data_IF_223648316914
#
_entry.id   IF_223648316914
#
_cell.length_a   1.000
_cell.length_b   1.000
_cell.length_c   1.000
_cell.angle_alpha   90.00
_cell.angle_beta   90.00
_cell.angle_gamma   90.00
#
_symmetry.space_group_name_H-M   'P 1'
#
loop_
_entity.id
_entity.type
_entity.pdbx_description
1 polymer ?
#
# COMPACT_ATOMS: atom_id res chain seq x y z
N UNK A 1 36.94 -6.95 41.41
CA UNK A 1 36.75 -6.29 40.33
C UNK A 1 38.01 -6.07 38.88
N UNK A 2 38.90 -6.00 39.92
CA UNK A 2 40.10 -5.90 38.88
C UNK A 2 40.59 -7.30 38.13
N UNK A 3 40.42 -8.61 38.94
CA UNK A 3 40.75 -9.43 38.30
C UNK A 3 39.20 -9.90 37.22
N UNK A 4 38.25 -9.77 37.43
CA UNK A 4 37.05 -9.66 36.25
C UNK A 4 37.46 -8.43 34.92
N UNK A 5 37.98 -7.53 35.31
CA UNK A 5 38.69 -6.29 34.21
C UNK A 5 39.70 -7.62 33.38
N UNK A 6 40.86 -8.06 33.92
CA UNK A 6 41.60 -8.72 33.10
C UNK A 6 41.80 -10.00 32.46
N UNK A 7 40.53 -10.47 33.25
CA UNK A 7 39.65 -11.76 32.66
C UNK A 7 39.08 -11.36 30.66
N UNK A 8 38.03 -10.13 31.31
CA UNK A 8 37.57 -9.83 30.06
C UNK A 8 38.31 -9.36 29.24
N UNK A 9 39.73 -8.57 28.92
CA UNK A 9 40.46 -7.86 28.25
C UNK A 9 40.79 -9.32 27.58
N UNK A 10 41.32 -10.65 28.48
CA UNK A 10 41.99 -11.93 27.75
C UNK A 10 40.47 -11.74 26.45
N UNK A 11 39.90 -12.31 26.86
CA UNK A 11 38.51 -12.92 26.34
C UNK A 11 38.06 -11.73 24.87
N UNK A 12 38.43 -11.04 24.91
CA UNK A 12 38.35 -9.52 23.77
C UNK A 12 39.60 -9.78 22.92
N UNK A 13 40.81 -10.33 23.20
CA UNK A 13 41.68 -10.49 22.48
C UNK A 13 41.41 -11.76 21.69
N UNK A 14 40.70 -12.83 22.58
CA UNK A 14 40.61 -13.89 21.82
C UNK A 14 39.81 -14.03 20.56
N UNK A 15 39.14 -13.13 20.88
CA UNK A 15 37.44 -12.99 19.65
C UNK A 15 38.74 -12.40 18.78
N UNK A 16 38.85 -11.37 18.95
CA UNK A 16 39.34 -10.53 18.02
C UNK A 16 40.47 -11.21 16.93
N UNK A 17 41.50 -12.40 17.24
CA UNK A 17 41.53 -13.35 17.00
C UNK A 17 41.16 -14.20 15.89
N UNK A 18 39.97 -14.82 16.38
CA UNK A 18 39.56 -15.49 15.54
C UNK A 18 38.56 -14.47 14.53
N UNK A 19 38.00 -13.67 14.36
CA UNK A 19 36.98 -12.93 13.79
C UNK A 19 38.27 -12.09 12.38
N UNK A 20 39.53 -12.09 12.63
CA UNK A 20 40.33 -12.01 11.53
C UNK A 20 40.57 -12.99 10.63
N UNK A 21 40.52 -14.57 11.54
CA UNK A 21 40.66 -15.84 10.65
C UNK A 21 39.58 -16.65 9.77
N UNK A 22 37.60 -15.83 9.56
CA UNK A 22 37.03 -16.03 9.37
C UNK A 22 35.79 -15.34 8.14
N UNK A 23 35.45 -16.15 7.35
CA UNK A 23 34.56 -15.75 6.62
C UNK A 23 33.25 -14.56 6.61
N UNK A 24 32.31 -14.29 5.71
CA UNK A 24 31.76 -13.03 6.21
C UNK A 24 30.56 -13.93 7.03
N UNK A 25 30.18 -15.59 6.47
CA UNK A 25 28.78 -15.93 7.13
C UNK A 25 29.34 -16.62 8.57
N UNK A 26 30.51 -16.84 8.71
CA UNK A 26 30.61 -17.03 10.41
C UNK A 26 30.91 -15.94 11.07
N UNK A 27 31.22 -14.83 10.47
CA UNK A 27 31.04 -13.37 11.45
C UNK A 27 29.74 -13.08 12.25
N UNK A 28 29.04 -13.55 10.96
CA UNK A 28 27.26 -13.34 11.64
C UNK A 28 26.65 -14.40 12.79
N UNK A 29 27.28 -15.62 12.59
CA UNK A 29 26.85 -16.68 13.24
C UNK A 29 27.51 -16.33 14.77
N UNK A 30 28.75 -15.93 15.06
CA UNK A 30 29.03 -15.71 16.12
C UNK A 30 28.98 -14.17 16.78
N UNK A 31 28.16 -13.33 15.92
CA UNK A 31 27.62 -11.97 16.77
C UNK A 31 26.31 -12.06 17.43
N UNK A 32 25.78 -13.43 16.65
CA UNK A 32 24.63 -14.11 17.54
C UNK A 32 25.00 -14.75 18.40
N UNK A 33 25.71 -15.42 18.19
CA UNK A 33 26.28 -16.89 19.46
C UNK A 33 26.62 -15.44 20.56
N UNK A 34 27.30 -14.59 20.22
CA UNK A 34 27.46 -13.62 21.89
C UNK A 34 26.79 -12.43 22.14
N UNK A 35 25.70 -12.57 21.79
CA UNK A 35 24.59 -11.66 22.26
C UNK A 35 23.83 -12.85 23.28
N UNK A 36 23.84 -13.91 22.10
CA UNK A 36 23.11 -15.33 23.32
C UNK A 36 23.90 -15.38 24.52
N UNK A 37 25.38 -15.72 24.36
CA UNK A 37 26.15 -15.28 25.76
C UNK A 37 25.77 -14.16 26.63
N UNK A 38 25.96 -13.25 26.35
CA UNK A 38 25.33 -12.49 27.09
C UNK A 38 24.11 -12.31 27.90
N UNK A 39 23.37 -12.01 27.99
CA UNK A 39 21.54 -12.21 28.14
C UNK A 39 21.92 -13.61 28.94
N UNK A 40 22.83 -14.74 29.13
CA UNK A 40 22.40 -15.57 30.03
C UNK A 40 23.05 -15.47 31.12
N UNK A 41 23.87 -14.53 31.74
CA UNK A 41 24.56 -14.08 33.09
C UNK A 41 23.88 -13.01 33.98
N UNK A 42 22.74 -12.95 33.93
CA UNK A 42 21.80 -11.76 34.45
C UNK A 42 20.81 -12.19 34.99
N UNK A 43 20.52 -13.66 35.54
CA UNK A 43 19.59 -13.50 36.62
C UNK A 43 19.27 -14.96 37.02
N UNK A 44 19.79 -15.64 38.10
CA UNK A 44 19.58 -17.09 38.25
C UNK A 44 18.07 -17.15 38.98
N UNK A 45 17.04 -18.04 37.86
CA UNK A 45 15.94 -18.22 37.80
C UNK A 45 14.87 -18.65 36.88
N UNK A 46 15.72 -20.14 36.36
CA UNK A 46 14.75 -20.55 35.07
C UNK A 46 13.47 -20.38 34.20
N UNK A 47 13.03 -19.81 34.12
CA UNK A 47 12.02 -19.87 32.80
C UNK A 47 12.15 -19.47 31.69
N UNK A 48 13.07 -20.31 30.73
CA UNK A 48 13.52 -19.96 29.29
C UNK A 48 12.45 -20.41 28.41
N UNK A 49 12.09 -18.68 28.67
CA UNK A 49 10.79 -18.06 27.46
C UNK A 49 12.19 -17.73 26.20
N UNK A 50 12.17 -18.89 25.76
CA UNK A 50 12.72 -18.93 24.16
C UNK A 50 12.14 -18.23 23.30
N UNK A 51 12.14 -16.56 23.20
CA UNK A 51 11.44 -15.88 22.21
C UNK A 51 12.61 -16.11 21.35
N UNK A 52 12.26 -17.07 20.50
CA UNK A 52 12.59 -17.04 18.79
C UNK A 52 13.04 -15.47 18.81
N UNK A 53 14.06 -14.96 18.53
CA UNK A 53 13.98 -13.62 17.92
C UNK A 53 13.64 -14.31 16.37
N UNK A 54 12.28 -14.29 15.90
CA UNK A 54 12.43 -13.79 14.51
C UNK A 54 12.67 -13.11 13.92
N UNK A 55 13.54 -13.85 12.95
CA UNK A 55 13.95 -12.58 12.07
C UNK A 55 13.22 -11.65 11.47
N UNK A 56 13.16 -10.60 12.00
CA UNK A 56 12.21 -9.47 11.41
C UNK A 56 12.95 -9.16 10.19
N UNK A 57 12.02 -9.43 9.27
CA UNK A 57 11.87 -9.15 7.43
C UNK A 57 12.27 -7.91 7.47
N UNK A 58 12.98 -7.06 6.30
CA UNK A 58 13.16 -6.25 6.01
C UNK A 58 11.72 -5.84 5.18
N UNK A 59 11.65 -5.06 5.21
CA UNK A 59 10.27 -4.68 4.74
C UNK A 59 10.34 -3.18 3.62
N UNK A 60 10.03 -2.58 2.66
CA UNK A 60 10.05 -1.37 2.32
C UNK A 60 8.54 -1.21 1.51
N UNK A 61 8.11 0.10 1.38
CA UNK A 61 6.35 -0.03 1.64
C UNK A 61 6.49 1.32 0.49
N UNK A 62 5.89 1.02 -0.71
CA UNK A 62 6.54 1.70 -1.82
C UNK A 62 4.88 2.20 -2.21
N UNK A 63 4.61 3.34 -2.71
CA UNK A 63 2.93 3.57 -3.45
C UNK A 63 3.68 4.09 -4.61
N UNK A 64 2.84 3.40 -5.89
CA UNK A 64 3.49 3.89 -7.14
C UNK A 64 2.39 5.15 -7.93
N UNK A 65 2.82 5.86 -8.37
CA UNK A 65 2.09 7.57 -8.70
C UNK A 65 2.56 7.19 -10.39
N UNK A 66 1.69 7.10 -11.10
CA UNK A 66 1.74 7.78 -12.66
C UNK A 66 0.72 8.32 -13.04
N UNK A 67 0.27 9.07 -14.44
CA UNK A 67 -0.58 9.40 -14.90
C UNK A 67 -0.80 8.08 -15.74
N UNK A 68 -2.44 8.05 -16.42
CA UNK A 68 -2.65 7.19 -17.20
C UNK A 68 -2.02 7.17 -18.29
N UNK A 69 -2.10 5.58 -18.96
CA UNK A 69 -0.57 5.60 -20.12
C UNK A 69 0.81 5.99 -19.60
N UNK A 70 1.24 6.06 -18.57
CA UNK A 70 2.54 6.24 -18.02
C UNK A 70 3.40 5.53 -18.00
N UNK A 71 2.31 3.71 -18.00
CA UNK A 71 2.88 2.33 -17.90
C UNK A 71 3.48 1.92 -16.54
N UNK A 72 2.58 2.45 -15.49
CA UNK A 72 2.49 2.14 -14.30
C UNK A 72 2.15 0.11 -14.37
N UNK A 73 1.20 -0.15 -14.11
CA UNK A 73 0.37 -1.23 -14.64
C UNK A 73 1.98 -2.31 -15.02
N UNK A 74 1.89 -1.82 -16.46
CA UNK A 74 3.60 -2.39 -17.09
C UNK A 74 4.80 -2.60 -16.20
N UNK A 75 4.65 -1.57 -15.42
CA UNK A 75 6.21 -1.47 -14.58
C UNK A 75 6.11 -2.29 -13.34
N UNK A 76 4.93 -2.48 -13.00
CA UNK A 76 4.83 -3.43 -11.97
C UNK A 76 4.66 -4.94 -12.09
N UNK A 77 3.85 -5.20 -13.56
CA UNK A 77 4.28 -6.53 -13.95
C UNK A 77 5.62 -7.21 -14.37
N UNK A 78 6.66 -6.10 -14.41
CA UNK A 78 8.21 -6.10 -14.82
C UNK A 78 8.32 -6.90 -13.84
N UNK A 79 8.48 -5.73 -12.08
CA UNK A 79 8.99 -5.77 -11.29
C UNK A 79 8.38 -7.17 -10.80
N UNK A 80 6.88 -7.92 -10.47
CA UNK A 80 6.41 -9.23 -10.21
C UNK A 80 6.92 -10.05 -11.07
N UNK A 81 7.60 -10.00 -12.14
CA UNK A 81 7.94 -11.29 -12.70
C UNK A 81 9.49 -11.27 -12.84
N UNK A 82 10.24 -9.78 -12.23
CA UNK A 82 11.73 -9.99 -12.09
C UNK A 82 12.22 -10.91 -10.43
N UNK A 83 11.17 -10.29 -9.49
CA UNK A 83 11.17 -11.39 -8.49
C UNK A 83 11.08 -12.31 -8.37
N UNK A 84 10.25 -13.32 -9.49
CA UNK A 84 10.00 -14.82 -9.46
C UNK A 84 9.43 -15.05 -8.64
N UNK A 85 8.35 -13.89 -8.20
CA UNK A 85 6.99 -14.13 -7.59
C UNK A 85 5.90 -15.14 -8.32
N UNK A 86 5.99 -15.73 -9.28
CA UNK A 86 5.08 -16.48 -10.30
C UNK A 86 5.45 -18.05 -9.51
N UNK A 87 4.50 -19.03 -9.89
CA UNK A 87 4.68 -20.59 -9.73
C UNK A 87 4.75 -20.84 -10.80
N UNK A 88 5.47 -21.92 -11.11
CA UNK A 88 5.66 -22.20 -12.69
C UNK A 88 3.60 -22.85 -13.03
N UNK A 89 2.78 -22.66 -12.48
CA UNK A 89 1.08 -22.78 -12.74
C UNK A 89 0.71 -21.49 -13.58
N UNK A 90 1.35 -20.44 -13.18
CA UNK A 90 0.02 -19.30 -13.33
C UNK A 90 0.78 -18.87 -15.08
N UNK A 91 -0.05 -19.01 -15.67
CA UNK A 91 0.02 -18.63 -16.74
C UNK A 91 0.43 -16.83 -16.69
N UNK A 92 1.76 -16.35 -17.28
CA UNK A 92 1.91 -14.64 -17.00
C UNK A 92 0.77 -13.98 -18.06
N UNK A 93 -0.92 -13.83 -17.88
CA UNK A 93 -1.46 -12.92 -18.50
C UNK A 93 -0.99 -11.23 -18.78
N UNK A 94 -1.19 -11.26 -19.74
CA UNK A 94 -1.09 -9.23 -20.15
C UNK A 94 -1.57 -8.61 -18.94
N UNK A 95 -1.18 -7.54 -18.25
CA UNK A 95 -1.85 -6.65 -17.45
C UNK A 95 -2.69 -7.33 -16.14
N UNK A 96 -1.52 -8.15 -15.05
CA UNK A 96 -1.47 -8.81 -13.89
C UNK A 96 -2.89 -7.88 -12.96
N UNK A 97 -2.89 -7.07 -12.93
CA UNK A 97 -3.06 -5.62 -11.81
C UNK A 97 -4.31 -4.92 -12.19
N UNK A 98 -4.93 -5.23 -13.49
CA UNK A 98 -6.19 -4.33 -14.42
C UNK A 98 -7.02 -5.50 -14.12
N UNK A 99 -7.69 -6.23 -13.26
CA UNK A 99 -8.68 -7.35 -13.15
C UNK A 99 -10.11 -6.36 -12.89
N UNK A 100 -10.44 -5.08 -13.17
CA UNK A 100 -11.34 -4.50 -13.01
C UNK A 100 -12.06 -4.33 -14.55
N UNK A 101 -13.46 -4.82 -15.15
CA UNK A 101 -13.54 -4.59 -16.44
C UNK A 101 -13.83 -3.10 -16.78
N UNK A 102 -14.13 -2.37 -15.50
CA UNK A 102 -13.89 -0.87 -16.00
C UNK A 102 -12.70 -0.04 -15.99
N UNK A 103 -12.23 -0.73 -15.49
CA UNK A 103 -9.95 0.04 -15.58
C UNK A 103 -9.91 -0.48 -16.70
N UNK A 104 -9.95 -1.87 -17.60
CA UNK A 104 -9.36 -1.95 -18.59
C UNK A 104 -9.96 -1.42 -19.56
N UNK A 105 -11.36 -1.27 -19.74
CA UNK A 105 -12.13 -0.69 -20.59
C UNK A 105 -11.76 0.96 -20.74
N UNK A 106 -11.36 1.99 -19.06
CA UNK A 106 -11.19 3.09 -19.48
C UNK A 106 -9.34 3.44 -19.51
N UNK A 107 -8.77 2.65 -19.41
CA UNK A 107 -7.00 2.31 -19.05
C UNK A 107 -6.85 3.14 -18.09
N UNK A 108 -7.89 3.17 -16.58
CA UNK A 108 -7.43 3.71 -15.17
C UNK A 108 -7.60 2.84 -14.33
N UNK A 109 -6.51 3.39 -13.33
CA UNK A 109 -6.60 2.49 -12.18
C UNK A 109 -7.68 3.38 -11.01
N UNK A 110 -8.53 2.21 -10.44
CA UNK A 110 -10.03 3.31 -10.35
C UNK A 110 -9.91 2.55 -8.37
N UNK A 111 -9.42 1.65 -8.15
CA UNK A 111 -9.39 1.27 -6.61
C UNK A 111 -7.76 0.66 -6.65
N UNK A 112 -7.04 1.19 -5.82
CA UNK A 112 -5.91 0.75 -4.79
C UNK A 112 -5.75 -1.15 -4.74
N UNK A 113 -4.91 -1.20 -5.52
CA UNK A 113 -4.50 -2.74 -5.05
C UNK A 113 -2.95 -2.72 -4.58
N UNK A 114 -2.58 -3.70 -3.69
CA UNK A 114 -1.48 -4.41 -3.36
C UNK A 114 -1.09 -5.61 -3.54
N UNK A 115 -0.04 -5.47 -3.49
CA UNK A 115 0.95 -6.79 -3.88
C UNK A 115 2.02 -6.74 -3.70
N UNK A 116 3.10 -7.81 -3.32
CA UNK A 116 4.31 -7.92 -2.51
C UNK A 116 5.34 -8.92 -3.37
N UNK A 117 6.28 -8.49 -3.57
CA UNK A 117 7.71 -9.21 -4.16
C UNK A 117 8.50 -9.43 -2.62
N UNK A 118 9.48 -10.13 -3.16
CA UNK A 118 10.73 -10.74 -2.38
C UNK A 118 11.95 -10.20 -3.46
N UNK A 119 12.62 -9.23 -2.94
CA UNK A 119 13.87 -9.54 -3.92
C UNK A 119 14.99 -9.52 -2.89
N UNK A 120 16.16 -9.94 -3.20
CA UNK A 120 17.17 -10.64 -2.10
C UNK A 120 16.26 -10.99 -0.45
N UNK A 121 16.66 -10.37 0.54
CA UNK A 121 16.29 -10.60 1.88
C UNK A 121 15.27 -9.32 2.35
N UNK A 122 14.64 -8.91 1.30
CA UNK A 122 13.78 -8.00 1.94
C UNK A 122 12.46 -7.77 1.14
N UNK A 123 11.34 -7.68 1.73
CA UNK A 123 10.38 -7.77 1.13
C UNK A 123 9.78 -6.22 1.03
N UNK A 124 9.47 -6.22 -0.91
CA UNK A 124 8.80 -4.83 -0.96
C UNK A 124 7.02 -4.93 -1.13
N UNK A 125 6.52 -3.84 -0.13
CA UNK A 125 4.84 -4.16 -0.87
C UNK A 125 4.70 -2.95 -1.51
N UNK A 126 4.29 -3.10 -2.45
CA UNK A 126 3.82 -2.52 -3.69
C UNK A 126 2.26 -1.96 -3.21
N UNK A 127 1.94 -1.02 -3.58
CA UNK A 127 1.00 -0.11 -3.15
C UNK A 127 0.44 0.92 -4.56
N UNK A 128 -0.33 0.06 -5.21
CA UNK A 128 -1.16 0.39 -6.44
C UNK A 128 -2.02 1.63 -6.30
N UNK A 129 -1.40 2.96 -6.34
CA UNK A 129 -2.17 4.25 -6.54
C UNK A 129 -3.60 4.65 -7.97
N UNK A 130 -4.32 5.02 -7.70
CA UNK A 130 -5.40 5.36 -8.50
C UNK A 130 -4.97 6.89 -9.23
N UNK A 131 -4.59 7.14 -10.31
CA UNK A 131 -3.69 8.71 -10.62
C UNK A 131 -4.87 9.39 -10.86
N UNK A 132 -6.32 9.90 -10.97
CA UNK A 132 -6.97 10.24 -11.12
C UNK A 132 -7.43 10.94 -9.63
N UNK A 133 -7.62 12.74 -9.95
CA UNK A 133 -8.03 13.40 -8.87
C UNK A 133 -9.44 13.05 -8.17
N UNK A 134 -10.09 12.55 -8.52
CA UNK A 134 -11.91 11.78 -8.39
C UNK A 134 -11.58 10.98 -7.71
N UNK A 135 -10.33 10.05 -7.28
CA UNK A 135 -10.50 9.10 -6.57
C UNK A 135 -9.31 9.56 -5.65
N UNK A 136 -9.00 10.78 -5.57
CA UNK A 136 -8.67 11.29 -4.30
C UNK A 136 -8.33 10.94 -2.65
N UNK A 137 -9.52 10.65 -2.51
CA UNK A 137 -9.98 9.52 -1.22
C UNK A 137 -9.89 8.67 -1.05
N UNK A 138 -9.46 7.49 -1.96
CA UNK A 138 -8.83 6.52 -1.92
C UNK A 138 -6.90 6.70 -1.73
N UNK A 139 -6.64 7.63 -2.78
CA UNK A 139 -5.25 8.47 -2.43
C UNK A 139 -4.63 8.79 -1.51
N UNK A 140 -5.73 9.30 -0.67
CA UNK A 140 -5.36 10.15 0.67
C UNK A 140 -5.12 8.21 1.86
N UNK A 141 -6.44 7.64 1.65
CA UNK A 141 -6.20 6.87 2.29
C UNK A 141 -4.84 5.88 2.51
N UNK A 142 -4.42 4.65 0.74
CA UNK A 142 -3.52 4.35 0.43
C UNK A 142 -1.83 5.02 0.74
N UNK A 143 -1.93 6.28 0.64
CA UNK A 143 -0.53 6.52 0.50
C UNK A 143 0.01 6.54 2.01
N UNK A 144 -1.16 6.35 2.99
CA UNK A 144 -0.42 6.35 4.39
C UNK A 144 0.05 4.94 4.89
N UNK A 145 0.09 3.92 4.13
CA UNK A 145 0.52 3.10 4.24
C UNK A 145 2.16 2.71 3.53
N UNK A 146 2.62 3.63 3.04
CA UNK A 146 3.70 3.63 2.08
C UNK A 146 5.15 4.47 2.75
N UNK A 147 6.01 3.90 2.62
CA UNK A 147 7.31 5.16 2.99
C UNK A 147 8.25 5.62 2.33
N UNK A 148 7.83 5.30 0.79
CA UNK A 148 8.56 6.16 -0.09
C UNK A 148 7.54 5.80 -1.72
N UNK A 149 7.61 6.40 -2.60
CA UNK A 149 6.95 6.66 -3.30
C UNK A 149 8.01 6.16 -4.81
N UNK A 150 7.42 5.49 -5.49
CA UNK A 150 7.81 5.61 -7.27
C UNK A 150 6.90 6.53 -8.00
N UNK A 151 7.47 8.00 -8.43
CA UNK A 151 7.01 8.95 -9.42
C UNK A 151 6.91 8.72 -10.47
N UNK A 152 5.96 7.85 -11.60
CA UNK A 152 6.76 7.19 -12.91
C UNK A 152 5.88 8.17 -13.76
N UNK A 153 6.97 8.93 -14.68
CA UNK A 153 5.99 9.84 -15.87
C UNK A 153 6.82 9.28 -16.87
N UNK A 154 6.62 9.82 -18.05
CA UNK A 154 6.61 9.56 -19.40
C UNK A 154 7.57 10.24 -20.06
N UNK A 155 9.02 9.81 -20.24
CA UNK A 155 9.68 10.91 -21.39
C UNK A 155 9.45 11.82 -22.07
N UNK A 156 8.35 11.70 -22.99
CA UNK A 156 8.13 12.59 -23.87
C UNK A 156 6.75 13.34 -23.53
N UNK A 157 5.90 12.76 -22.44
CA UNK A 157 4.53 13.67 -21.87
C UNK A 157 5.21 14.52 -20.65
N UNK A 158 5.97 14.13 -20.10
CA UNK A 158 6.43 14.96 -18.49
C UNK A 158 5.49 14.69 -17.75
N UNK A 159 5.40 15.46 -16.02
CA UNK A 159 4.35 15.41 -15.32
C UNK A 159 3.11 15.72 -15.74
N UNK A 160 2.17 15.60 -15.52
CA UNK A 160 0.59 15.69 -16.01
C UNK A 160 -0.10 16.18 -14.67
N UNK A 161 -1.13 16.86 -14.58
CA UNK A 161 -1.94 17.76 -13.69
C UNK A 161 -2.24 16.64 -12.74
N UNK A 162 -2.51 15.42 -13.27
CA UNK A 162 -3.14 14.20 -12.08
C UNK A 162 -1.76 13.65 -11.24
N UNK A 163 -0.49 13.89 -11.94
CA UNK A 163 0.53 13.38 -11.03
C UNK A 163 0.69 14.57 -10.15
N UNK A 164 0.76 15.40 -10.72
CA UNK A 164 0.54 16.79 -9.65
C UNK A 164 -0.35 16.63 -8.78
N UNK A 165 -1.53 16.45 -8.25
CA UNK A 165 -2.21 16.11 -6.95
C UNK A 165 -2.41 14.77 -6.16
N UNK A 166 -1.72 13.69 -6.75
CA UNK A 166 -1.12 12.60 -5.64
C UNK A 166 0.59 12.74 -5.28
N UNK A 167 0.99 13.46 -6.03
CA UNK A 167 2.11 13.85 -5.47
C UNK A 167 2.27 14.78 -4.58
N UNK A 168 1.40 15.78 -4.64
CA UNK A 168 1.16 16.93 -3.29
C UNK A 168 0.38 15.86 -2.60
N UNK A 169 0.34 15.01 -2.49
CA UNK A 169 -0.34 14.39 -0.95
C UNK A 169 0.38 13.76 -0.88
N UNK A 170 1.24 12.54 -1.07
CA UNK A 170 2.68 11.96 -0.76
C UNK A 170 3.53 12.95 -0.26
N UNK A 171 4.01 13.63 -0.96
CA UNK A 171 5.09 15.11 -0.12
C UNK A 171 4.71 15.49 1.16
N UNK A 172 3.37 16.12 1.46
CA UNK A 172 2.60 16.51 2.55
C UNK A 172 2.83 15.12 4.01
N UNK A 173 2.63 14.05 3.64
CA UNK A 173 3.22 12.65 3.97
C UNK A 173 4.43 12.45 4.44
N UNK A 174 5.14 13.33 4.05
CA UNK A 174 6.95 12.93 4.28
C UNK A 174 7.76 11.95 3.54
N UNK A 175 6.59 11.15 2.15
CA UNK A 175 6.92 9.88 1.49
C UNK A 175 8.48 10.84 0.89
N UNK A 176 9.37 9.74 0.61
CA UNK A 176 10.37 10.01 -0.18
C UNK A 176 10.10 9.70 -1.53
N UNK A 177 10.33 10.65 -2.72
CA UNK A 177 10.22 10.05 -4.13
C UNK A 177 11.57 9.35 -4.67
N UNK A 178 11.26 8.88 -5.68
CA UNK A 178 12.03 8.22 -6.53
C UNK A 178 11.20 8.49 -7.75
N UNK A 179 11.78 9.03 -8.59
CA UNK A 179 11.88 9.18 -10.24
C UNK A 179 11.77 8.12 -11.00
N UNK A 180 10.87 8.20 -11.48
CA UNK A 180 11.16 6.91 -13.15
C UNK A 180 10.48 7.52 -13.93
N UNK A 181 11.81 8.01 -14.75
CA UNK A 181 11.22 8.27 -16.37
C UNK A 181 11.24 6.91 -17.16
N UNK A 182 10.30 7.12 -17.59
CA UNK A 182 9.78 5.39 -18.72
C UNK A 182 9.21 5.65 -20.28
N UNK A 183 9.51 4.98 -21.37
CA UNK A 183 9.68 5.49 -22.23
C UNK A 183 10.73 6.18 -23.31
N UNK A 184 11.63 6.23 -22.34
CA UNK A 184 13.00 6.43 -23.14
C UNK A 184 13.19 5.72 -24.37
N UNK A 185 12.46 4.50 -24.43
CA UNK A 185 12.91 4.05 -26.05
C UNK A 185 11.98 4.72 -27.34
N UNK A 186 10.89 6.09 -27.06
CA UNK A 186 10.14 6.86 -28.06
C UNK A 186 10.93 7.65 -28.63
N UNK A 187 10.73 7.65 -29.60
CA UNK A 187 11.67 8.46 -30.52
C UNK A 187 11.21 10.25 -30.17
N UNK A 188 12.34 11.21 -30.13
CA UNK A 188 11.63 12.46 -29.60
C UNK A 188 11.49 12.52 -28.42
N UNK A 189 11.73 11.52 -27.49
CA UNK A 189 11.32 11.97 -25.66
C UNK A 189 12.72 12.40 -24.85
N UNK A 190 12.43 13.31 -24.29
CA UNK A 190 13.49 14.66 -23.62
C UNK A 190 13.67 14.15 -22.35
N UNK A 191 14.17 12.86 -21.60
CA UNK A 191 13.97 12.52 -20.31
C UNK A 191 14.42 13.30 -19.39
N UNK A 192 15.82 13.95 -19.99
CA UNK A 192 16.70 15.39 -19.05
C UNK A 192 15.63 16.59 -19.04
N UNK A 193 14.78 16.76 -19.66
CA UNK A 193 13.91 18.16 -19.83
C UNK A 193 12.69 17.94 -18.59
N UNK A 194 12.26 16.50 -19.13
CA UNK A 194 11.39 15.85 -18.40
C UNK A 194 11.62 15.68 -16.32
N UNK A 195 12.67 15.43 -16.22
CA UNK A 195 13.42 15.53 -14.69
C UNK A 195 13.49 16.82 -14.65
N UNK A 196 14.10 17.89 -15.10
CA UNK A 196 13.76 19.31 -14.74
C UNK A 196 12.60 19.53 -14.31
N UNK A 197 11.64 19.45 -15.20
CA UNK A 197 10.09 19.75 -14.89
C UNK A 197 9.53 19.31 -13.79
N UNK A 198 9.68 17.88 -13.51
CA UNK A 198 9.26 17.18 -12.21
C UNK A 198 10.16 17.61 -10.91
N UNK A 199 11.42 18.45 -11.14
CA UNK A 199 12.40 18.81 -10.16
C UNK A 199 11.21 20.40 -9.74
N UNK A 200 10.86 21.20 -10.63
CA UNK A 200 9.99 22.06 -10.80
C UNK A 200 8.73 22.06 -10.05
N UNK A 201 8.20 20.98 -10.62
CA UNK A 201 6.96 20.48 -10.03
C UNK A 201 6.79 20.61 -8.78
N UNK A 202 8.08 20.04 -7.88
CA UNK A 202 7.95 19.27 -6.26
C UNK A 202 8.61 20.57 -5.99
N UNK A 203 8.90 21.47 -6.32
CA UNK A 203 9.52 22.70 -5.52
C UNK A 203 8.68 23.49 -6.03
N UNK A 204 7.67 23.29 -6.64
CA UNK A 204 6.21 24.29 -6.86
C UNK A 204 5.01 24.03 -5.53
N UNK A 205 5.40 22.43 -5.39
CA UNK A 205 4.34 21.90 -4.24
C UNK A 205 5.40 21.74 -2.43
N UNK A 206 6.13 22.67 -2.67
CA UNK A 206 6.98 22.83 -0.99
C UNK A 206 7.54 22.03 -0.79
N UNK A 207 8.24 21.02 -1.47
CA UNK A 207 8.50 19.68 -1.40
C UNK A 207 9.72 20.27 -0.49
N UNK A 208 10.61 19.46 0.61
CA UNK A 208 11.55 19.48 1.34
C UNK A 208 12.65 18.90 0.75
N UNK A 209 13.60 19.76 1.39
CA UNK A 209 15.18 19.58 0.60
C UNK A 209 15.58 18.23 0.27
N UNK A 210 15.31 16.80 1.65
CA UNK A 210 15.46 15.79 1.26
C UNK A 210 15.03 15.25 0.45
N UNK A 211 13.72 15.39 0.30
CA UNK A 211 12.59 15.07 -1.13
C UNK A 211 12.80 15.59 -2.42
N UNK A 212 13.73 16.97 -2.67
CA UNK A 212 14.29 17.20 -3.96
C UNK A 212 15.85 17.22 -4.07
N UNK A 213 16.25 15.86 -2.90
CA UNK A 213 17.47 15.47 -3.69
C UNK A 213 16.47 13.60 -3.64
N UNK A 214 15.76 13.61 -4.42
CA UNK A 214 15.32 12.48 -4.94
C UNK A 214 16.17 11.75 -5.93
N UNK A 215 16.32 10.29 -6.46
CA UNK A 215 16.72 9.58 -7.26
C UNK A 215 16.11 9.71 -8.62
N UNK A 216 16.95 9.56 -9.71
CA UNK A 216 16.09 9.26 -11.14
C UNK A 216 16.60 8.05 -11.62
N UNK A 217 15.79 7.36 -12.44
CA UNK A 217 16.17 6.03 -12.77
C UNK A 217 14.95 6.35 -14.52
N UNK A 218 16.02 5.96 -15.01
CA UNK A 218 15.46 6.01 -17.00
C UNK A 218 15.31 4.90 -17.17
N UNK A 219 14.13 4.18 -18.02
CA UNK A 219 14.56 3.27 -18.73
C UNK A 219 12.88 3.25 -19.69
N UNK A 220 12.37 1.40 -19.71
CA UNK A 220 11.43 1.09 -20.93
C UNK A 220 10.62 -0.08 -20.09
N UNK A 221 9.86 0.57 -19.41
CA UNK A 221 9.17 -1.02 -18.73
C UNK A 221 8.53 -2.02 -19.75
N UNK A 222 8.28 -1.31 -20.82
CA UNK A 222 8.16 -2.42 -21.66
C UNK A 222 9.04 -3.41 -22.60
N UNK A 223 10.16 -3.00 -22.98
CA UNK A 223 11.51 -3.46 -22.77
C UNK A 223 11.98 -4.25 -22.03
N UNK A 224 11.79 -4.03 -20.16
CA UNK A 224 11.90 -4.28 -19.44
C UNK A 224 13.19 -4.28 -18.55
N UNK A 225 13.58 -2.54 -19.04
CA UNK A 225 14.85 -2.67 -17.98
C UNK A 225 15.05 -1.16 -17.43
N UNK A 226 15.63 -1.12 -16.45
CA UNK A 226 15.53 0.52 -15.66
C UNK A 226 17.27 0.39 -15.73
N UNK A 227 17.77 1.85 -15.90
CA UNK A 227 19.03 2.08 -15.03
C UNK A 227 19.16 3.82 -14.56
N UNK A 228 20.24 3.93 -14.60
CA UNK A 228 21.26 5.13 -14.39
C UNK A 228 20.79 6.31 -15.17
N UNK A 229 20.87 5.69 -15.99
CA UNK A 229 21.17 6.67 -17.72
C UNK A 229 20.68 5.84 -18.98
N UNK A 230 19.36 6.73 -19.26
CA UNK A 230 18.48 6.72 -20.80
C UNK A 230 19.32 6.35 -21.94
N UNK A 231 21.16 6.68 -22.24
CA UNK A 231 22.26 6.28 -23.11
C UNK A 231 22.37 5.11 -22.88
N UNK A 232 22.47 4.50 -21.76
CA UNK A 232 23.03 2.99 -21.96
C UNK A 232 22.28 1.89 -21.03
N UNK A 233 21.39 1.31 -21.87
CA UNK A 233 20.53 0.28 -21.56
C UNK A 233 20.84 -0.52 -20.52
N UNK A 234 20.29 -0.73 -19.16
CA UNK A 234 20.47 -2.41 -18.70
C UNK A 234 20.11 -3.77 -19.75
N UNK A 235 20.34 -4.77 -18.86
CA UNK A 235 19.56 -6.23 -19.12
C UNK A 235 18.08 -5.90 -18.53
N UNK A 236 18.20 -5.36 -17.23
CA UNK A 236 16.74 -5.75 -16.86
C UNK A 236 16.47 -4.57 -15.10
N UNK A 237 15.56 -4.79 -15.10
CA UNK A 237 15.21 -3.47 -13.83
C UNK A 237 15.56 -3.63 -12.62
N UNK A 238 16.77 -5.01 -12.19
CA UNK A 238 17.18 -4.83 -11.15
C UNK A 238 17.70 -3.55 -10.04
N UNK A 239 18.33 -2.52 -11.36
CA UNK A 239 19.03 -1.26 -10.53
C UNK A 239 17.63 -0.39 -9.95
N UNK A 240 16.55 -0.17 -10.39
CA UNK A 240 15.55 0.28 -9.48
C UNK A 240 14.97 -0.75 -8.38
N UNK A 241 15.10 -1.88 -8.25
CA UNK A 241 15.04 -2.71 -6.76
C UNK A 241 15.71 -2.43 -6.15
N UNK A 242 17.30 -2.37 -6.24
CA UNK A 242 18.20 -1.98 -5.99
C UNK A 242 18.04 -0.52 -5.19
N UNK A 243 17.68 0.43 -6.02
CA UNK A 243 17.43 1.47 -5.36
C UNK A 243 16.50 1.79 -4.64
N UNK A 244 15.37 1.10 -4.51
CA UNK A 244 14.44 1.05 -3.48
C UNK A 244 14.46 0.45 -2.20
N UNK A 245 15.35 -0.77 -2.59
CA UNK A 245 15.92 -1.09 -1.03
C UNK A 245 17.33 -0.05 -0.36
N UNK A 246 17.84 0.47 -1.26
CA UNK A 246 18.66 1.82 -0.77
C UNK A 246 18.28 2.87 -0.31
N UNK A 247 17.13 3.29 -0.94
CA UNK A 247 16.79 4.93 -0.90
C UNK A 247 15.31 5.17 -0.16
N UNK A 248 14.71 3.76 0.08
CA UNK A 248 13.41 4.23 0.74
C UNK A 248 13.51 3.54 2.60
N UNK A 249 13.37 4.17 3.15
CA UNK A 249 13.51 4.09 4.55
C UNK A 249 12.47 2.49 4.76
N UNK A 250 13.22 2.00 5.75
CA UNK A 250 12.31 0.96 6.74
C UNK A 250 10.86 1.81 7.48
N UNK A 251 10.08 0.79 7.21
CA UNK A 251 9.04 1.02 7.72
C UNK A 251 9.33 1.57 9.66
N UNK A 252 8.79 2.89 10.12
CA UNK A 252 8.86 3.54 11.43
C UNK A 252 8.14 2.49 11.93
N UNK A 253 8.70 1.93 13.12
CA UNK A 253 7.58 1.36 14.39
C UNK A 253 8.51 1.47 15.14
N UNK A 254 7.29 1.76 16.27
CA UNK A 254 7.42 2.45 17.88
C UNK A 254 6.82 1.34 18.63
N UNK A 255 7.58 1.64 19.69
CA UNK A 255 7.03 0.52 21.08
C UNK A 255 5.81 0.77 21.72
N UNK A 256 5.17 0.08 21.86
CA UNK A 256 3.68 0.17 22.72
C UNK A 256 2.71 -0.93 22.19
N UNK A 257 1.44 -0.57 22.61
CA UNK A 257 0.09 -1.45 22.55
C UNK A 257 0.27 -1.27 20.90
N UNK A 258 -0.45 -2.82 20.23
CA UNK A 258 -0.48 -2.73 19.17
C UNK A 258 -1.69 -1.83 18.63
N UNK A 259 -0.93 -1.60 17.55
CA UNK A 259 -2.07 -0.64 16.03
C UNK A 259 -1.98 -0.87 15.04
N UNK A 260 -2.66 -0.98 14.19
CA UNK A 260 -3.25 -1.22 12.91
C UNK A 260 -4.46 -0.53 12.50
N UNK A 261 -3.85 0.89 11.75
CA UNK A 261 -5.18 1.09 11.04
C UNK A 261 -5.68 0.75 9.77
N UNK A 262 -7.11 0.53 9.39
CA UNK A 262 -7.85 -0.11 8.31
C UNK A 262 -7.77 1.08 7.14
N UNK A 263 -7.24 0.88 6.12
CA UNK A 263 -7.14 1.86 5.33
C UNK A 263 -7.56 1.48 3.76
N UNK A 264 -8.24 0.30 4.04
CA UNK A 264 -9.16 -0.18 2.63
C UNK A 264 -9.44 -1.63 3.13
N UNK A 265 -10.48 -1.81 2.14
CA UNK A 265 -11.69 -2.88 2.22
C UNK A 265 -11.72 -3.96 1.15
N UNK A 266 -11.55 -5.32 1.61
CA UNK A 266 -12.27 -6.30 0.50
C UNK A 266 -13.11 -7.01 1.08
N UNK A 267 -13.17 -7.92 -0.16
CA UNK A 267 -14.51 -8.87 0.00
C UNK A 267 -14.66 -9.95 -0.79
N UNK A 268 -14.38 -11.20 -0.11
CA UNK A 268 -14.55 -12.63 -0.36
C UNK A 268 -16.12 -13.09 0.04
N UNK A 269 -16.94 -14.08 -0.81
CA UNK A 269 -17.50 -14.76 -1.02
C UNK A 269 -17.57 -15.92 0.04
N UNK A 270 -16.47 -16.76 0.35
CA UNK A 270 -16.24 -17.34 1.20
C UNK A 270 -15.90 -16.68 2.69
N UNK A 271 -15.07 -15.52 2.99
CA UNK A 271 -14.32 -15.11 4.45
C UNK A 271 -15.41 -13.83 4.96
N UNK A 272 -16.24 -13.24 3.58
CA UNK A 272 -16.81 -11.90 3.84
C UNK A 272 -15.70 -10.83 3.92
N UNK A 273 -16.09 -9.75 4.66
CA UNK A 273 -15.40 -8.56 4.93
C UNK A 273 -14.06 -8.72 5.25
N UNK A 274 -12.88 -7.73 4.48
CA UNK A 274 -11.54 -8.37 4.88
C UNK A 274 -11.09 -6.60 5.07
N UNK A 275 -10.54 -6.86 5.81
CA UNK A 275 -9.68 -5.09 6.66
C UNK A 275 -8.25 -5.30 6.46
N UNK A 276 -7.79 -4.23 4.99
CA UNK A 276 -6.71 -3.88 5.22
C UNK A 276 -6.11 -2.66 5.83
N UNK A 277 -4.95 -3.28 6.21
CA UNK A 277 -4.10 -2.13 6.68
C UNK A 277 -2.68 -2.20 7.02
N UNK A 278 -1.65 -1.09 7.31
CA UNK A 278 -0.59 -1.64 7.82
C UNK A 278 -0.43 -1.31 9.60
N UNK A 279 0.04 -2.25 10.28
CA UNK A 279 0.50 -2.64 11.84
C UNK A 279 1.65 -1.29 11.25
N UNK A 280 1.37 -0.12 13.09
CA UNK A 280 2.27 0.26 13.14
C UNK A 280 3.30 0.25 14.12
N UNK A 281 2.66 -0.73 15.13
CA UNK A 281 3.49 -1.27 16.55
C UNK A 281 3.03 -2.55 17.00
N UNK A 282 3.77 -3.09 17.20
CA UNK A 282 3.45 -4.51 17.91
C UNK A 282 3.64 -5.40 16.49
N UNK A 283 2.61 -6.36 16.61
CA UNK A 283 2.14 -7.53 16.09
C UNK A 283 0.52 -8.43 15.79
N UNK A 284 0.57 -8.60 15.26
CA UNK A 284 -0.91 -9.46 15.11
C UNK A 284 -0.47 -10.85 15.07
N UNK A 285 -1.76 -11.53 15.86
CA UNK A 285 -1.78 -13.11 15.48
C UNK A 285 -2.92 -13.70 14.98
N UNK A 286 -2.93 -14.80 14.80
CA UNK A 286 -4.27 -15.30 14.46
C UNK A 286 -4.83 -15.47 15.75
N UNK A 287 -6.24 -15.71 15.91
CA UNK A 287 -7.09 -15.73 17.42
C UNK A 287 -6.47 -14.80 18.47
N UNK A 288 -5.71 -13.48 18.25
CA UNK A 288 -5.38 -12.79 19.34
C UNK A 288 -6.77 -12.02 19.77
N UNK A 289 -6.90 -11.66 20.79
CA UNK A 289 -8.30 -10.67 21.34
C UNK A 289 -7.66 -9.29 20.37
N UNK A 290 -8.69 -8.64 20.43
CA UNK A 290 -8.50 -7.31 20.09
C UNK A 290 -9.15 -6.62 20.41
N UNK A 291 -9.39 -4.76 20.57
CA UNK A 291 -10.21 -3.95 20.20
C UNK A 291 -10.23 -3.38 19.06
N UNK A 292 -11.61 -3.18 18.63
CA UNK A 292 -11.33 -2.33 17.29
C UNK A 292 -12.32 -0.68 17.94
N UNK A 293 -11.18 0.28 17.83
CA UNK A 293 -11.62 1.86 18.41
C UNK A 293 -12.39 2.32 17.11
N UNK A 294 -13.64 2.84 17.15
CA UNK A 294 -14.28 3.44 16.19
C UNK A 294 -13.97 4.80 16.03
N UNK A 295 -14.14 5.42 14.27
CA UNK A 295 -13.58 6.94 14.50
C UNK A 295 -14.44 7.98 15.04
N UNK A 296 -15.92 7.46 16.33
CA UNK A 296 -16.47 8.12 16.85
C UNK A 296 -16.16 7.99 18.51
N UNK A 297 -14.73 7.08 18.81
CA UNK A 297 -14.26 6.75 20.13
C UNK A 297 -15.05 5.51 20.29
N UNK A 298 -16.44 5.14 20.00
CA UNK A 298 -16.67 3.22 20.32
C UNK A 298 -15.64 2.30 20.22
N UNK A 299 -15.15 1.60 21.46
CA UNK A 299 -14.55 0.55 21.31
C UNK A 299 -15.57 -0.83 21.09
N UNK A 300 -15.35 -1.35 20.17
CA UNK A 300 -15.83 -3.14 19.92
C UNK A 300 -15.28 -4.21 20.38
N UNK A 301 -15.15 -4.69 21.11
CA UNK A 301 -14.61 -6.47 21.41
C UNK A 301 -14.25 -7.04 20.20
N UNK A 302 -13.48 -7.82 19.78
CA UNK A 302 -13.29 -8.93 18.02
C UNK A 302 -11.97 -9.69 18.51
N UNK A 303 -12.09 -10.60 17.88
CA UNK A 303 -10.85 -11.73 17.64
C UNK A 303 -10.31 -11.68 16.14
N UNK A 304 -9.17 -12.01 16.05
CA UNK A 304 -8.45 -12.31 14.49
C UNK A 304 -8.71 -13.69 14.54
N UNK A 305 -9.99 -13.95 13.13
CA UNK A 305 -9.64 -15.11 13.00
C UNK A 305 -8.94 -15.73 11.99
N UNK A 306 -8.16 -14.83 10.68
CA UNK A 306 -7.14 -15.17 10.14
C UNK A 306 -6.60 -14.11 9.90
N UNK A 307 -5.20 -14.57 9.43
CA UNK A 307 -4.34 -13.21 8.94
C UNK A 307 -4.14 -13.57 7.66
N UNK A 308 -3.51 -12.58 6.23
CA UNK A 308 -2.67 -12.46 4.84
C UNK A 308 -2.29 -11.92 4.78
N UNK A 309 -1.27 -11.96 4.17
CA UNK A 309 -0.25 -10.75 3.56
C UNK A 309 -0.08 -11.15 1.99
N UNK A 310 0.45 -10.25 1.33
CA UNK A 310 0.54 -10.43 0.18
C UNK A 310 1.45 -11.12 -0.40
N UNK A 311 1.73 -11.99 -1.41
CA UNK A 311 2.88 -12.37 -2.25
C UNK A 311 2.32 -12.62 -3.61
N UNK A 312 2.74 -12.02 -4.41
CA UNK A 312 2.41 -11.38 -5.50
C UNK A 312 1.44 -10.61 -5.25
N UNK A 313 0.61 -11.07 -6.17
CA UNK A 313 -0.75 -10.31 -5.99
C UNK A 313 -2.04 -11.53 -4.99
N UNK A 314 -1.65 -12.20 -4.99
CA UNK A 314 -2.44 -13.22 -3.82
C UNK A 314 -2.10 -13.19 -2.50
N UNK A 315 -2.86 -13.62 -1.81
CA UNK A 315 -3.35 -13.57 -0.16
C UNK A 315 -3.01 -14.40 0.40
N UNK A 316 -1.63 -14.92 1.18
CA UNK A 316 -1.44 -15.60 1.33
C UNK A 316 -1.79 -15.74 3.30
N UNK A 317 -2.10 -16.89 3.60
CA UNK A 317 -2.69 -17.20 5.41
C UNK A 317 -1.17 -17.03 6.12
N UNK A 318 -1.33 -16.56 6.89
CA UNK A 318 -0.11 -16.47 8.19
C UNK A 318 -0.74 -16.55 9.34
N UNK A 319 0.56 -17.12 10.44
CA UNK A 319 -0.12 -16.64 12.05
C UNK A 319 0.09 -15.93 12.64
N UNK A 320 1.08 -14.93 11.88
CA UNK A 320 1.49 -14.09 12.58
C UNK A 320 2.18 -12.82 11.62
N UNK A 321 2.10 -11.60 11.61
CA UNK A 321 2.67 -10.47 11.00
C UNK A 321 3.16 -9.49 12.18
N UNK A 322 4.12 -9.07 11.52
CA UNK A 322 4.97 -7.67 12.23
C UNK A 322 4.34 -6.81 12.15
N UNK A 323 5.20 -5.57 12.90
CA UNK A 323 4.94 -4.10 12.39
C UNK A 323 5.79 -3.71 10.92
N UNK A 324 4.91 -3.02 10.86
CA UNK A 324 5.43 -2.21 9.58
C UNK A 324 5.18 -3.11 8.42
N UNK A 325 4.15 -4.07 8.30
CA UNK A 325 4.06 -4.70 7.13
C UNK A 325 2.45 -4.39 6.65
N UNK A 326 1.95 -4.98 5.72
CA UNK A 326 0.73 -4.51 5.18
C UNK A 326 0.04 -5.95 5.25
N UNK A 327 -0.99 -6.41 5.46
CA UNK A 327 -2.03 -7.14 6.13
C UNK A 327 -3.19 -7.19 5.73
N UNK A 328 -3.96 -8.54 5.43
CA UNK A 328 -5.21 -8.50 5.40
C UNK A 328 -5.87 -9.26 6.70
N UNK A 329 -7.13 -8.70 7.18
CA UNK A 329 -7.59 -9.30 8.74
C UNK A 329 -9.28 -10.05 8.41
N UNK A 330 -9.57 -11.01 8.44
CA UNK A 330 -10.75 -11.76 8.91
C UNK A 330 -11.28 -11.89 9.98
N UNK A 331 -12.72 -11.60 9.71
CA UNK A 331 -13.33 -11.97 11.23
C UNK A 331 -13.46 -10.62 12.38
N UNK A 332 -13.54 -9.41 11.81
CA UNK A 332 -14.07 -8.83 12.59
C UNK A 332 -14.90 -7.98 11.67
N UNK A 333 -16.01 -7.69 12.88
CA UNK A 333 -17.87 -7.57 12.24
C UNK A 333 -17.92 -6.33 13.00
N UNK A 334 -18.62 -5.40 12.06
CA UNK A 334 -19.05 -4.20 11.83
C UNK A 334 -17.88 -2.89 11.63
N UNK A 335 -16.70 -3.47 10.96
CA UNK A 335 -15.43 -2.44 11.21
C UNK A 335 -15.87 -1.42 10.09
N UNK A 336 -14.82 -0.23 9.85
CA UNK A 336 -15.07 0.40 8.66
C UNK A 336 -14.08 0.79 8.60
N UNK A 337 -13.69 1.41 7.45
CA UNK A 337 -12.75 2.64 6.82
C UNK A 337 -12.02 3.60 7.84
N UNK A 338 -10.41 3.11 8.33
CA UNK A 338 -10.42 4.85 9.24
C UNK A 338 -10.58 4.19 11.12
N UNK A 339 -10.88 3.24 11.21
CA UNK A 339 -10.98 2.36 12.42
C UNK A 339 -9.64 1.74 12.83
N UNK A 340 -9.74 1.90 13.95
CA UNK A 340 -8.03 1.42 14.68
C UNK A 340 -7.94 -0.05 15.27
N UNK A 341 -7.51 -1.27 14.84
CA UNK A 341 -7.30 -2.49 15.68
C UNK A 341 -6.23 -1.79 16.86
N UNK A 342 -6.20 -2.64 18.22
CA UNK A 342 -5.82 -2.38 19.20
C UNK A 342 -5.46 -3.41 20.35
N UNK A 343 -4.76 -2.96 21.26
CA UNK A 343 -4.79 -4.48 22.22
C UNK A 343 -6.56 -3.75 23.06
N UNK A 344 -6.26 -5.02 23.69
CA UNK A 344 -7.85 -5.05 24.71
C UNK A 344 -7.57 -4.12 26.12
N UNK A 345 -6.59 -4.63 26.15
CA UNK A 345 -5.69 -3.83 27.81
C UNK A 345 -5.68 -2.50 27.53
N UNK A 346 -4.86 -2.26 26.52
CA UNK A 346 -4.77 -0.17 26.25
C UNK A 346 -5.07 -0.09 24.64
N UNK A 347 -6.60 0.18 24.66
CA UNK A 347 -7.05 0.45 23.66
C UNK A 347 -6.55 2.05 22.59
N UNK A 348 -5.89 1.91 22.01
CA UNK A 348 -4.91 3.37 21.44
C UNK A 348 -5.43 3.71 20.30
N UNK A 349 -6.19 4.57 19.70
CA UNK A 349 -6.62 5.32 18.50
C UNK A 349 -5.44 5.56 17.69
N UNK A 350 -5.26 5.39 16.54
CA UNK A 350 -4.45 6.23 15.49
C UNK A 350 -5.64 7.30 15.07
N UNK A 351 -4.84 8.66 14.96
CA UNK A 351 -5.46 9.53 13.57
C UNK A 351 -6.88 9.07 13.22
N UNK A 352 -7.46 9.75 12.65
CA UNK A 352 -8.52 9.50 11.82
C UNK A 352 -7.75 10.27 10.77
N UNK A 353 -8.27 9.04 9.64
CA UNK A 353 -7.86 9.56 7.88
C UNK A 353 -8.82 11.11 7.76
N UNK A 354 -8.25 11.96 7.25
CA UNK A 354 -8.72 12.69 6.82
C UNK A 354 -8.63 12.92 5.34
N UNK A 355 -10.08 12.70 4.77
CA UNK A 355 -10.26 12.70 3.22
C UNK A 355 -11.01 14.49 3.14
N UNK A 356 -10.66 14.79 2.29
CA UNK A 356 -11.09 15.85 1.56
C UNK A 356 -12.70 15.76 1.32
N UNK A 357 -12.75 17.24 1.43
CA UNK A 357 -14.79 16.63 1.09
C UNK A 357 -15.40 16.85 -0.33
N UNK A 358 -16.62 15.90 -0.61
CA UNK A 358 -16.89 15.87 -2.27
C UNK A 358 -17.15 17.34 -2.75
N UNK A 359 -16.47 17.33 -3.74
CA UNK A 359 -17.12 19.07 -4.45
C UNK A 359 -17.95 18.78 -5.61
N UNK A 360 -18.77 17.67 -5.91
CA UNK A 360 -19.86 17.71 -6.99
C UNK A 360 -20.98 16.74 -5.95
N UNK A 361 -21.97 17.07 -6.66
CA UNK A 361 -23.45 16.47 -6.40
C UNK A 361 -24.27 15.94 -7.75
N UNK A 362 -24.68 14.95 -7.64
CA UNK A 362 -26.01 14.31 -8.50
C UNK A 362 -27.38 14.02 -7.87
N UNK A 363 -28.38 14.10 -9.06
CA UNK A 363 -29.09 13.88 -8.46
C UNK A 363 -29.46 11.92 -8.55
N UNK A 364 -30.05 11.36 -8.18
CA UNK A 364 -30.35 9.66 -8.42
C UNK A 364 -31.57 9.38 -8.37
N UNK A 365 -32.12 9.17 -9.77
CA UNK A 365 -33.66 8.99 -9.34
C UNK A 365 -33.98 7.63 -9.67
N UNK A 366 -35.63 7.41 -9.15
CA UNK A 366 -35.95 5.89 -10.35
C UNK A 366 -35.91 6.70 -11.77
N UNK A 367 -35.96 5.43 -12.64
CA UNK A 367 -36.11 5.45 -14.07
C UNK A 367 -37.95 5.55 -13.99
N UNK A 368 -38.47 6.97 -14.61
CA UNK A 368 -39.32 6.87 -14.61
C UNK A 368 -39.82 7.40 -16.48
N UNK A 369 -38.85 7.01 -17.42
CA UNK A 369 -39.09 6.76 -18.46
C UNK A 369 -40.40 5.55 -19.18
N UNK A 370 -40.67 5.46 -20.14
CA UNK A 370 -41.47 4.98 -21.28
C UNK A 370 -40.86 3.78 -20.83
N UNK A 371 -39.38 3.29 -20.78
CA UNK A 371 -38.16 2.28 -20.69
C UNK A 371 -38.17 1.72 -19.42
N UNK A 372 -39.15 2.20 -18.54
CA UNK A 372 -38.99 1.49 -16.91
C UNK A 372 -39.11 -0.01 -17.24
N UNK A 373 -37.82 -0.57 -16.72
CA UNK A 373 -38.33 -1.74 -15.88
C UNK A 373 -38.00 -2.90 -16.92
N UNK A 374 -37.53 -2.17 -17.97
CA UNK A 374 -36.93 -3.03 -19.40
C UNK A 374 -35.64 -3.58 -19.81
N UNK A 375 -34.90 -2.47 -18.52
CA UNK A 375 -33.20 -2.94 -18.98
C UNK A 375 -32.69 -3.22 -17.49
N UNK A 376 -33.28 -2.94 -16.31
CA UNK A 376 -32.56 -3.32 -15.36
C UNK A 376 -33.37 -4.86 -14.61
N UNK A 377 -32.96 -5.15 -13.58
CA UNK A 377 -34.48 -5.53 -12.06
C UNK A 377 -34.41 -4.99 -11.13
N UNK A 378 -33.44 -4.02 -10.88
CA UNK A 378 -33.55 -3.26 -9.74
C UNK A 378 -33.95 -1.94 -9.78
N UNK A 379 -35.43 -1.41 -9.95
CA UNK A 379 -36.02 -0.51 -10.67
C UNK A 379 -36.78 0.37 -9.46
N UNK A 380 -36.67 -0.33 -7.65
CA UNK A 380 -37.21 0.96 -7.08
C UNK A 380 -36.09 1.96 -6.16
N UNK A 381 -36.81 2.57 -5.92
CA UNK A 381 -36.11 3.66 -4.82
C UNK A 381 -35.32 2.99 -3.68
N UNK A 382 -36.22 2.17 -2.79
CA UNK A 382 -35.76 1.25 -1.66
C UNK A 382 -34.05 0.39 -2.41
N UNK A 383 -34.12 -0.66 -3.67
CA UNK A 383 -33.22 -1.09 -4.10
C UNK A 383 -31.63 0.00 -4.29
N UNK A 384 -31.84 1.09 -5.19
CA UNK A 384 -31.25 2.02 -5.15
C UNK A 384 -30.46 2.33 -3.92
N UNK A 385 -31.45 2.84 -2.74
CA UNK A 385 -30.78 3.21 -1.52
C UNK A 385 -30.30 1.86 -0.93
N UNK A 386 -31.04 0.70 -1.05
CA UNK A 386 -29.97 -0.13 -0.22
C UNK A 386 -28.22 -0.79 -1.24
N UNK A 387 -28.34 0.06 -2.26
CA UNK A 387 -27.14 -0.30 -3.17
C UNK A 387 -26.01 1.13 -2.46
N UNK A 388 -26.64 2.52 -2.41
CA UNK A 388 -25.71 3.26 -1.86
C UNK A 388 -25.46 3.21 -0.92
N UNK A 389 -26.10 2.21 0.26
CA UNK A 389 -25.91 2.31 1.57
C UNK A 389 -24.22 1.33 1.64
N UNK A 390 -24.59 0.38 0.95
CA UNK A 390 -23.75 -0.69 0.42
C UNK A 390 -22.24 0.47 -0.38
N UNK A 391 -22.51 1.33 -0.86
CA UNK A 391 -21.29 1.61 -1.29
C UNK A 391 -20.55 2.75 -0.88
N UNK A 392 -21.58 3.57 0.60
CA UNK A 392 -20.94 4.23 1.93
C UNK A 392 -20.21 3.04 2.76
N UNK A 393 -20.21 2.17 2.64
CA UNK A 393 -19.69 0.86 3.50
C UNK A 393 -18.16 1.40 3.05
N UNK A 394 -17.72 1.07 1.63
CA UNK A 394 -16.41 0.94 1.29
C UNK A 394 -15.74 2.29 0.50
N UNK A 395 -16.65 3.31 0.43
CA UNK A 395 -16.07 4.45 -0.32
C UNK A 395 -16.06 6.01 0.89
N UNK A 396 -15.56 6.12 1.93
CA UNK A 396 -15.46 7.46 2.53
C UNK A 396 -15.74 8.70 1.70
N UNK A 397 -15.48 9.10 0.47
CA UNK A 397 -15.28 9.88 -0.24
C UNK A 397 -16.11 10.53 -0.94
N UNK A 398 -17.70 9.26 -0.86
CA UNK A 398 -19.26 9.17 -1.10
C UNK A 398 -19.93 9.83 -0.04
N UNK A 399 -20.85 11.05 -0.07
CA UNK A 399 -21.98 11.50 0.57
C UNK A 399 -23.11 10.76 0.22
N UNK A 400 -24.23 10.65 0.43
CA UNK A 400 -25.94 10.25 -0.10
C UNK A 400 -26.48 11.04 1.16
N UNK A 401 -27.69 11.57 0.60
CA UNK A 401 -28.46 12.53 1.34
C UNK A 401 -30.18 12.11 0.68
N UNK A 402 -30.80 12.30 2.06
CA UNK A 402 -32.70 12.13 0.85
C UNK A 402 -33.10 13.68 0.99
N UNK A 403 -33.35 12.90 -0.15
CA UNK A 403 -34.15 14.37 -0.55
C UNK A 403 -35.83 14.62 -0.38
N UNK A 404 -36.46 15.40 -0.59
CA UNK A 404 -37.75 16.10 -0.27
C UNK A 404 -38.90 15.01 -0.71
N UNK A 405 -38.02 13.64 -1.86
CA UNK A 405 -38.67 13.11 -2.75
C UNK A 405 -38.67 11.77 -2.07
N UNK A 406 -39.46 10.91 -1.70
CA UNK A 406 -38.50 9.50 -1.73
C UNK A 406 -38.27 8.78 -2.51
N UNK A 407 -38.23 8.86 -3.94
CA UNK A 407 -37.94 8.42 -5.36
C UNK A 407 -36.63 8.86 -5.51
N UNK A 408 -35.93 10.23 -5.02
CA UNK A 408 -34.36 10.36 -5.16
C UNK A 408 -33.46 10.64 -3.84
N UNK A 409 -32.54 10.70 -4.47
CA UNK A 409 -31.27 11.04 -3.48
C UNK A 409 -30.32 11.79 -4.66
N UNK A 410 -29.72 12.91 -3.38
CA UNK A 410 -28.55 13.86 -3.56
C UNK A 410 -26.82 12.69 -3.07
N UNK A 411 -26.65 12.61 -3.79
CA UNK A 411 -25.54 11.71 -4.01
C UNK A 411 -24.07 12.62 -4.53
N UNK A 412 -23.57 12.89 -3.59
CA UNK A 412 -21.85 13.38 -3.64
C UNK A 412 -20.52 12.77 -3.15
N UNK A 413 -19.94 12.94 -5.07
CA UNK A 413 -18.84 12.87 -5.38
C UNK A 413 -17.33 13.64 -5.41
N UNK A 414 -16.35 12.94 -5.45
CA UNK A 414 -14.91 14.00 -5.37
C UNK A 414 -15.17 14.61 -6.96
N UNK A 415 -15.60 14.17 -8.13
CA UNK A 415 -16.08 14.59 -9.26
C UNK A 415 -16.45 13.34 -10.38
N UNK A 416 -16.76 14.04 -11.55
CA UNK A 416 -17.49 13.28 -12.64
C UNK A 416 -17.15 12.13 -12.70
N UNK A 417 -15.94 11.78 -12.84
CA UNK A 417 -15.27 10.26 -13.12
C UNK A 417 -15.76 9.48 -11.99
N UNK A 418 -15.41 9.76 -10.69
CA UNK A 418 -15.94 9.12 -9.62
C UNK A 418 -17.52 8.75 -9.62
N UNK A 419 -18.42 9.60 -9.84
CA UNK A 419 -20.01 9.33 -9.88
C UNK A 419 -20.58 8.68 -10.93
N UNK A 420 -19.75 8.77 -12.32
CA UNK A 420 -19.77 8.03 -13.56
C UNK A 420 -19.69 6.84 -13.72
N UNK A 421 -18.46 6.37 -12.81
CA UNK A 421 -17.90 5.14 -12.15
C UNK A 421 -19.54 4.48 -11.65
N UNK A 422 -19.50 4.79 -10.29
CA UNK A 422 -21.05 4.14 -9.68
C UNK A 422 -21.79 4.04 -9.95
N UNK A 423 -22.19 4.77 -11.41
CA UNK A 423 -23.41 4.97 -12.02
C UNK A 423 -23.41 3.72 -13.38
N UNK A 424 -22.36 3.70 -13.57
CA UNK A 424 -21.51 2.53 -14.67
C UNK A 424 -21.62 1.25 -14.00
N UNK A 425 -21.17 0.87 -12.76
CA UNK A 425 -21.42 -0.08 -11.78
C UNK A 425 -23.09 -0.49 -11.62
N UNK A 426 -23.63 0.53 -10.96
CA UNK A 426 -24.53 0.06 -10.82
C UNK A 426 -25.62 -0.52 -11.75
N UNK A 427 -25.32 0.45 -13.11
CA UNK A 427 -25.79 -0.21 -14.28
C UNK A 427 -25.89 -1.81 -14.92
N UNK A 428 -24.56 -2.18 -14.38
CA UNK A 428 -24.15 -3.35 -14.46
C UNK A 428 -24.42 -4.90 -13.74
N UNK A 429 -24.73 -4.15 -12.34
CA UNK A 429 -25.24 -4.85 -11.91
C UNK A 429 -26.62 -4.86 -12.10
N UNK A 430 -27.51 -4.40 -12.79
CA UNK A 430 -28.94 -4.24 -13.46
C UNK A 430 -29.42 -3.00 -12.64
N UNK A 431 -29.12 -2.22 -12.25
CA UNK A 431 -29.83 -1.19 -11.35
C UNK A 431 -30.44 -0.19 -12.83
N UNK A 432 -31.53 0.22 -12.59
CA UNK A 432 -32.10 1.22 -13.40
C UNK A 432 -32.42 2.43 -12.63
N UNK A 433 -31.48 4.02 -13.12
CA UNK A 433 -31.59 4.98 -12.84
C UNK A 433 -31.68 6.02 -13.51
N UNK A 434 -31.77 7.53 -13.16
CA UNK A 434 -31.97 8.63 -13.89
C UNK A 434 -31.16 9.55 -13.11
#
# INVERSE_FOLDING_TARGET
>A
QIMALAQWQRGLSLVKKVVYALDKFTIVYISILVVYIFHVDKGGDGLFSCQLLYDMESIRNIAIIAHVDHGKTTLVDKMLVEAQTFSDREEVGELLMDNHDLERERGITILAKNASIRYKDVKINIIDTPGHADFGGEVERVLKMADGVLVLVDAFEGPMPQTRFVLSKALALGLRPIVVINKVDKENCTPEEVQDKVFDLMFTLDATEEQLDFQTVYGSAKQGWMGPDWKNPTEDITYLLDLIIEFVPEPETAEGSLQMQITSLDYSSFVGRIAIGRIYRNSLKVGQPISLVKRDGKIVKSRIKELMIYEGMAKKKVEHVQAGDVCAVVGLDGFEIGDTITDQENPEALPPIHIDSPTMSMLFSINNSPFFGKEGKFVTSRHIRERLDKELEKNLALRVEDTQSADTFMVYGRGVMHLAVLVEEMRREGYELQ
#
